data_IF_371752226392
#
_entry.id   IF_371752226392
#
_cell.length_a   1.000
_cell.length_b   1.000
_cell.length_c   1.000
_cell.angle_alpha   90.00
_cell.angle_beta   90.00
_cell.angle_gamma   90.00
#
_symmetry.space_group_name_H-M   'P 1'
#
loop_
_entity.id
_entity.type
_entity.pdbx_description
1 polymer ?
#
# COMPACT_ATOMS: atom_id res chain seq x y z
N UNK A 1 24.62 -28.31 -83.28
CA UNK A 1 23.40 -29.32 -83.40
C UNK A 1 21.73 -27.85 -83.09
N UNK A 2 21.31 -27.46 -84.33
CA UNK A 2 20.05 -27.15 -83.91
C UNK A 2 18.98 -27.89 -83.59
N UNK A 3 18.03 -27.37 -82.57
CA UNK A 3 17.31 -28.33 -82.12
C UNK A 3 16.04 -27.85 -83.04
N UNK A 4 15.35 -28.59 -83.91
CA UNK A 4 14.08 -28.19 -84.56
C UNK A 4 12.94 -28.76 -84.28
N UNK A 5 12.66 -27.16 -84.42
CA UNK A 5 11.14 -27.07 -83.32
C UNK A 5 9.93 -28.42 -84.43
N UNK A 6 8.96 -28.77 -83.49
CA UNK A 6 8.15 -29.85 -84.15
C UNK A 6 7.30 -29.19 -85.26
N UNK A 7 6.97 -29.84 -86.49
CA UNK A 7 5.77 -29.03 -87.45
C UNK A 7 4.66 -29.44 -86.70
N UNK A 8 4.04 -27.72 -87.33
CA UNK A 8 1.93 -27.46 -86.61
C UNK A 8 1.58 -28.77 -87.78
N UNK A 9 0.76 -28.89 -86.96
CA UNK A 9 -0.23 -30.99 -87.29
C UNK A 9 -0.98 -29.86 -87.57
N UNK A 10 -1.35 -29.90 -89.17
CA UNK A 10 -2.46 -29.30 -90.36
C UNK A 10 -3.66 -29.87 -89.95
N UNK A 11 -4.77 -29.02 -88.87
CA UNK A 11 -5.98 -28.89 -88.72
C UNK A 11 -6.07 -28.65 -87.04
N UNK A 12 -4.75 -28.30 -86.50
CA UNK A 12 -5.38 -27.57 -84.85
C UNK A 12 -5.60 -26.15 -84.80
N UNK A 13 -6.59 -25.72 -84.85
CA UNK A 13 -7.10 -24.43 -84.29
C UNK A 13 -5.86 -23.93 -83.14
N UNK A 14 -5.39 -22.86 -83.98
CA UNK A 14 -4.30 -21.50 -83.91
C UNK A 14 -4.33 -21.18 -81.90
N UNK A 15 -5.87 -21.42 -81.74
CA UNK A 15 -6.30 -20.66 -80.16
C UNK A 15 -6.35 -22.02 -79.36
N UNK A 16 -6.01 -22.99 -80.03
CA UNK A 16 -5.99 -24.62 -79.16
C UNK A 16 -4.70 -24.16 -77.63
N UNK A 17 -3.85 -23.36 -77.73
CA UNK A 17 -2.81 -23.16 -76.67
C UNK A 17 -3.34 -22.67 -75.33
N UNK A 18 -4.33 -20.98 -76.14
CA UNK A 18 -5.03 -20.35 -75.78
C UNK A 18 -6.12 -21.07 -74.94
N UNK A 19 -6.99 -21.17 -75.51
CA UNK A 19 -7.95 -22.19 -74.66
C UNK A 19 -7.72 -23.30 -73.71
N UNK A 20 -6.53 -23.88 -74.28
CA UNK A 20 -6.48 -25.28 -72.87
C UNK A 20 -5.70 -24.08 -71.44
N UNK A 21 -5.22 -22.95 -71.70
CA UNK A 21 -4.54 -22.57 -70.35
C UNK A 21 -5.67 -21.20 -70.11
N UNK A 22 -7.12 -20.73 -70.50
CA UNK A 22 -8.18 -20.34 -70.30
C UNK A 22 -9.20 -21.30 -69.39
N UNK A 23 -9.38 -22.69 -69.59
CA UNK A 23 -9.91 -23.66 -69.36
C UNK A 23 -9.40 -24.15 -68.13
N UNK A 24 -7.70 -24.00 -67.50
CA UNK A 24 -7.08 -24.48 -66.33
C UNK A 24 -7.35 -23.33 -65.32
N UNK A 25 -7.41 -21.77 -65.91
CA UNK A 25 -7.40 -20.84 -65.12
C UNK A 25 -9.18 -20.93 -64.58
N UNK A 26 -9.87 -21.35 -65.67
CA UNK A 26 -11.23 -21.48 -65.27
C UNK A 26 -11.46 -22.74 -64.05
N UNK A 27 -10.50 -23.57 -63.86
CA UNK A 27 -10.63 -24.84 -62.67
C UNK A 27 -10.02 -24.26 -61.09
N UNK A 28 -9.71 -22.98 -61.59
CA UNK A 28 -9.14 -22.29 -60.26
C UNK A 28 -10.58 -21.69 -59.33
N UNK A 29 -10.23 -21.89 -57.97
CA UNK A 29 -11.83 -21.01 -57.24
C UNK A 29 -11.66 -19.48 -58.12
N UNK A 30 -12.55 -19.35 -57.38
CA UNK A 30 -13.59 -17.82 -57.18
C UNK A 30 -12.39 -16.86 -56.89
N UNK A 31 -12.44 -16.97 -55.92
CA UNK A 31 -10.70 -16.11 -55.36
C UNK A 31 -9.22 -16.17 -56.02
N UNK A 32 -9.18 -17.26 -56.39
CA UNK A 32 -7.79 -17.46 -57.11
C UNK A 32 -7.95 -16.93 -58.35
N UNK A 33 -9.14 -16.93 -59.22
CA UNK A 33 -9.46 -16.44 -60.38
C UNK A 33 -9.69 -14.94 -60.50
N UNK A 34 -9.77 -14.53 -59.17
CA UNK A 34 -9.63 -13.28 -59.11
C UNK A 34 -8.16 -12.37 -59.16
N UNK A 35 -7.71 -12.60 -57.80
CA UNK A 35 -6.01 -12.92 -57.72
C UNK A 35 -5.37 -12.58 -59.20
N UNK A 36 -5.72 -13.92 -59.65
CA UNK A 36 -4.96 -14.17 -61.20
C UNK A 36 -5.90 -12.99 -62.28
N UNK A 37 -6.80 -12.30 -62.18
CA UNK A 37 -7.37 -11.79 -63.22
C UNK A 37 -6.53 -10.75 -64.34
N UNK A 38 -5.72 -10.25 -63.85
CA UNK A 38 -4.14 -9.79 -64.52
C UNK A 38 -3.84 -11.00 -65.80
N UNK A 39 -3.27 -11.88 -65.16
CA UNK A 39 -3.29 -13.31 -66.52
C UNK A 39 -4.30 -13.90 -67.42
N UNK A 40 -5.69 -13.85 -66.70
CA UNK A 40 -6.84 -14.09 -67.17
C UNK A 40 -6.99 -12.74 -68.24
N UNK A 41 -7.31 -11.54 -67.86
CA UNK A 41 -7.25 -11.18 -68.93
C UNK A 41 -6.24 -11.06 -70.14
N UNK A 42 -5.36 -10.99 -70.21
CA UNK A 42 -4.31 -11.21 -71.16
C UNK A 42 -4.64 -12.00 -72.14
N UNK A 43 -4.72 -13.53 -71.35
CA UNK A 43 -5.25 -14.97 -72.21
C UNK A 43 -6.48 -14.17 -73.16
N UNK A 44 -7.38 -13.66 -72.34
CA UNK A 44 -8.92 -13.36 -73.08
C UNK A 44 -8.61 -12.39 -74.34
N UNK A 45 -7.81 -11.43 -74.43
CA UNK A 45 -6.88 -11.15 -75.12
C UNK A 45 -6.41 -11.55 -76.45
N UNK A 46 -5.42 -12.58 -76.01
CA UNK A 46 -4.83 -13.55 -76.85
C UNK A 46 -6.17 -14.07 -77.86
N UNK A 47 -6.99 -14.61 -76.67
CA UNK A 47 -8.24 -15.50 -77.75
C UNK A 47 -8.84 -14.60 -78.34
N UNK A 48 -9.22 -13.39 -77.80
CA UNK A 48 -10.26 -12.32 -79.07
C UNK A 48 -9.36 -12.26 -80.25
N UNK A 49 -7.66 -11.58 -80.01
CA UNK A 49 -7.56 -11.65 -81.24
C UNK A 49 -7.19 -12.82 -82.14
N UNK A 50 -7.97 -13.96 -81.77
CA UNK A 50 -8.25 -15.20 -83.09
C UNK A 50 -9.61 -14.81 -83.48
N UNK A 51 -10.54 -14.28 -83.03
CA UNK A 51 -11.81 -14.36 -83.29
C UNK A 51 -12.77 -14.74 -84.72
N UNK A 52 -11.84 -14.22 -85.58
CA UNK A 52 -11.95 -14.50 -87.14
C UNK A 52 -11.72 -15.90 -87.56
N UNK A 53 -11.14 -16.74 -86.85
CA UNK A 53 -10.65 -18.32 -87.22
C UNK A 53 -11.35 -19.46 -86.43
N UNK A 54 -12.07 -18.76 -84.93
CA UNK A 54 -12.45 -19.41 -84.22
C UNK A 54 -13.78 -20.44 -84.80
N UNK A 55 -13.86 -21.27 -84.29
CA UNK A 55 -15.14 -22.07 -84.66
C UNK A 55 -16.36 -21.89 -83.97
N UNK A 56 -17.45 -22.46 -84.27
CA UNK A 56 -19.31 -21.88 -83.71
C UNK A 56 -18.70 -22.06 -82.17
N UNK A 57 -17.81 -23.31 -81.33
CA UNK A 57 -18.03 -23.60 -80.14
C UNK A 57 -17.10 -22.65 -79.60
N UNK A 58 -15.65 -22.47 -80.10
CA UNK A 58 -14.78 -21.58 -79.75
C UNK A 58 -15.25 -20.28 -79.90
N UNK A 59 -16.03 -19.69 -80.39
CA UNK A 59 -17.21 -18.35 -80.33
C UNK A 59 -17.51 -18.29 -79.25
N UNK A 60 -18.48 -18.93 -78.69
CA UNK A 60 -19.50 -19.51 -77.52
C UNK A 60 -18.58 -19.29 -76.35
N UNK A 61 -17.22 -19.74 -76.44
CA UNK A 61 -16.32 -19.88 -75.47
C UNK A 61 -15.80 -18.16 -75.19
N UNK A 62 -15.29 -18.15 -76.37
CA UNK A 62 -14.84 -16.44 -75.87
C UNK A 62 -15.93 -15.44 -75.72
N UNK A 63 -16.96 -15.86 -75.96
CA UNK A 63 -18.38 -15.03 -75.84
C UNK A 63 -18.48 -15.00 -73.93
N UNK A 64 -18.44 -15.92 -73.81
CA UNK A 64 -18.34 -16.61 -72.05
C UNK A 64 -17.55 -15.64 -71.14
N UNK A 65 -16.15 -16.08 -72.21
CA UNK A 65 -14.89 -15.88 -70.93
C UNK A 65 -14.62 -14.30 -71.00
N UNK A 66 -15.13 -13.28 -72.23
CA UNK A 66 -15.52 -11.52 -72.41
C UNK A 66 -16.28 -11.28 -71.44
N UNK A 67 -17.21 -12.08 -71.46
CA UNK A 67 -18.28 -11.73 -70.11
C UNK A 67 -18.00 -11.86 -68.62
N UNK A 68 -17.45 -12.90 -68.45
CA UNK A 68 -16.82 -12.81 -67.12
C UNK A 68 -15.52 -11.96 -66.81
N UNK A 69 -14.65 -11.54 -67.69
CA UNK A 69 -13.85 -10.95 -67.59
C UNK A 69 -14.27 -9.40 -66.77
N UNK A 70 -15.35 -8.63 -67.89
CA UNK A 70 -16.06 -7.82 -68.09
C UNK A 70 -16.16 -7.80 -66.05
N UNK A 71 -17.10 -9.00 -65.80
CA UNK A 71 -17.66 -8.98 -64.67
C UNK A 71 -16.54 -9.00 -63.33
N UNK A 72 -15.86 -9.71 -63.84
CA UNK A 72 -14.52 -9.95 -62.88
C UNK A 72 -13.90 -8.64 -62.94
N UNK A 73 -13.54 -7.90 -63.99
CA UNK A 73 -13.27 -6.74 -63.88
C UNK A 73 -13.45 -5.33 -63.33
N UNK A 74 -15.31 -5.46 -63.22
CA UNK A 74 -16.16 -4.88 -62.86
C UNK A 74 -16.33 -4.81 -60.95
N UNK A 75 -16.18 -5.99 -60.91
CA UNK A 75 -16.76 -6.47 -59.30
C UNK A 75 -15.44 -7.00 -58.62
N UNK A 76 -14.46 -7.54 -59.01
CA UNK A 76 -13.79 -8.19 -57.93
C UNK A 76 -12.47 -7.13 -56.82
N UNK A 77 -12.37 -6.03 -57.16
CA UNK A 77 -11.35 -5.07 -56.65
C UNK A 77 -12.60 -4.93 -55.51
N UNK A 78 -14.04 -4.71 -55.53
CA UNK A 78 -15.33 -4.56 -54.77
C UNK A 78 -15.16 -5.85 -53.99
N UNK A 79 -15.26 -6.97 -54.41
CA UNK A 79 -15.53 -8.24 -53.45
C UNK A 79 -14.62 -7.72 -52.29
N UNK A 80 -12.96 -7.88 -53.04
CA UNK A 80 -11.71 -8.18 -52.25
C UNK A 80 -11.70 -7.23 -51.06
N UNK A 81 -12.43 -5.41 -51.20
CA UNK A 81 -12.12 -4.84 -50.37
C UNK A 81 -13.40 -5.08 -49.32
N UNK A 82 -14.62 -5.22 -49.93
CA UNK A 82 -15.92 -5.73 -48.93
C UNK A 82 -15.32 -6.47 -47.91
N UNK A 83 -14.45 -7.72 -47.77
CA UNK A 83 -14.02 -9.31 -47.79
C UNK A 83 -13.10 -8.87 -46.37
N UNK A 84 -12.07 -7.88 -47.30
CA UNK A 84 -11.15 -8.05 -46.25
C UNK A 84 -11.59 -6.93 -45.08
N UNK A 85 -12.45 -5.54 -45.76
CA UNK A 85 -13.09 -5.10 -44.42
C UNK A 85 -13.47 -5.59 -43.63
N UNK A 86 -14.48 -6.58 -43.77
CA UNK A 86 -15.29 -7.33 -43.09
C UNK A 86 -14.66 -8.39 -42.36
N UNK A 87 -14.00 -9.04 -42.51
CA UNK A 87 -12.24 -9.84 -41.57
C UNK A 87 -12.34 -8.72 -40.92
N UNK A 88 -11.26 -7.31 -41.09
CA UNK A 88 -11.12 -6.29 -40.51
C UNK A 88 -11.47 -5.80 -39.46
N UNK A 89 -12.84 -5.82 -39.38
CA UNK A 89 -14.18 -5.12 -38.80
C UNK A 89 -14.19 -6.32 -37.51
N UNK A 90 -14.48 -7.38 -38.01
CA UNK A 90 -14.97 -8.36 -36.79
C UNK A 90 -13.41 -8.76 -36.00
N UNK A 91 -12.48 -8.51 -36.17
CA UNK A 91 -10.87 -8.70 -35.71
C UNK A 91 -11.51 -7.88 -34.82
N UNK A 92 -11.53 -6.11 -35.26
CA UNK A 92 -11.31 -4.70 -34.08
C UNK A 92 -13.10 -5.38 -33.30
N UNK A 93 -13.86 -5.87 -33.96
CA UNK A 93 -15.12 -5.92 -32.99
C UNK A 93 -14.51 -6.66 -31.63
N UNK A 94 -14.44 -7.72 -32.02
CA UNK A 94 -13.63 -8.86 -30.91
C UNK A 94 -12.65 -8.59 -30.10
N UNK A 95 -11.43 -7.66 -30.52
CA UNK A 95 -10.60 -7.12 -29.58
C UNK A 95 -11.15 -6.24 -28.50
N UNK A 96 -11.95 -5.02 -28.83
CA UNK A 96 -12.98 -4.36 -28.59
C UNK A 96 -13.84 -5.16 -27.36
N UNK A 97 -14.25 -5.87 -27.42
CA UNK A 97 -15.65 -7.01 -26.59
C UNK A 97 -14.33 -7.28 -25.14
N UNK A 98 -13.24 -7.94 -25.91
CA UNK A 98 -12.21 -8.10 -25.35
C UNK A 98 -12.07 -7.25 -24.12
N UNK A 99 -11.46 -5.64 -24.53
CA UNK A 99 -11.21 -4.85 -23.72
C UNK A 99 -12.09 -4.23 -22.78
N UNK A 100 -13.65 -4.79 -23.27
CA UNK A 100 -14.84 -4.06 -22.64
C UNK A 100 -15.02 -4.82 -21.20
N UNK A 101 -14.61 -6.53 -21.37
CA UNK A 101 -14.46 -7.78 -20.57
C UNK A 101 -13.41 -7.07 -19.50
N UNK A 102 -12.64 -7.33 -19.63
CA UNK A 102 -11.13 -6.77 -18.93
C UNK A 102 -11.71 -5.67 -18.01
N UNK A 103 -12.22 -4.27 -18.49
CA UNK A 103 -13.06 -3.26 -18.12
C UNK A 103 -13.10 -3.24 -16.53
N UNK A 104 -14.22 -4.60 -17.12
CA UNK A 104 -15.65 -4.72 -16.15
C UNK A 104 -14.43 -5.22 -15.15
N UNK A 105 -13.78 -6.07 -15.20
CA UNK A 105 -13.59 -7.16 -14.00
C UNK A 105 -12.82 -6.36 -13.42
N UNK A 106 -11.64 -5.50 -14.04
CA UNK A 106 -10.57 -4.45 -13.36
C UNK A 106 -11.86 -3.49 -12.34
N UNK A 107 -12.67 -3.10 -12.94
CA UNK A 107 -13.59 -2.27 -11.65
C UNK A 107 -14.26 -2.86 -10.79
N UNK A 108 -14.65 -4.10 -11.08
CA UNK A 108 -15.38 -5.07 -10.22
C UNK A 108 -14.31 -4.96 -9.04
N UNK A 109 -12.69 -5.32 -9.30
CA UNK A 109 -11.81 -5.70 -8.12
C UNK A 109 -11.25 -4.22 -7.75
N UNK A 110 -11.75 -3.24 -8.10
CA UNK A 110 -11.51 -2.01 -7.95
C UNK A 110 -12.81 -1.45 -6.79
N UNK A 111 -13.55 -1.61 -6.96
CA UNK A 111 -14.57 -1.71 -6.18
C UNK A 111 -14.75 -1.97 -4.50
N UNK A 112 -14.24 -3.61 -4.84
CA UNK A 112 -13.86 -4.62 -4.04
C UNK A 112 -12.76 -3.85 -3.36
N UNK A 113 -11.86 -3.45 -3.41
CA UNK A 113 -10.64 -3.07 -3.04
C UNK A 113 -10.91 -1.85 -2.07
N UNK A 114 -11.65 -0.83 -2.73
CA UNK A 114 -12.31 0.23 -2.08
C UNK A 114 -13.02 0.08 -0.80
N UNK A 115 -14.47 -1.12 -1.07
CA UNK A 115 -15.10 -1.54 0.11
C UNK A 115 -14.13 -2.00 0.82
N UNK A 116 -13.25 -3.00 1.24
CA UNK A 116 -12.27 -3.03 1.73
C UNK A 116 -11.45 -2.11 2.95
N UNK A 117 -11.16 -1.11 2.05
CA UNK A 117 -10.56 0.12 2.68
C UNK A 117 -11.21 0.98 3.49
N UNK A 118 -12.55 1.28 3.20
CA UNK A 118 -13.65 2.04 3.86
C UNK A 118 -13.76 1.11 4.97
N UNK A 119 -14.02 -0.21 4.64
CA UNK A 119 -14.00 -0.84 6.33
C UNK A 119 -12.94 -1.36 7.58
N UNK A 120 -11.63 -1.13 6.66
CA UNK A 120 -10.53 -0.88 7.81
C UNK A 120 -10.69 0.12 7.96
N UNK A 121 -10.58 1.52 7.24
CA UNK A 121 -10.60 2.96 8.17
C UNK A 121 -11.50 2.70 9.36
N UNK A 122 -13.03 2.41 8.76
CA UNK A 122 -13.77 2.57 10.25
C UNK A 122 -13.45 2.28 11.72
N UNK A 123 -12.91 0.46 11.11
CA UNK A 123 -12.64 0.02 12.28
C UNK A 123 -11.13 0.48 12.57
N UNK A 124 -10.44 0.99 12.69
CA UNK A 124 -9.54 2.31 12.85
C UNK A 124 -10.23 3.23 13.85
N UNK A 125 -11.07 3.85 13.24
CA UNK A 125 -11.77 5.02 14.01
C UNK A 125 -12.47 4.43 15.40
N UNK A 126 -12.98 3.26 15.18
CA UNK A 126 -13.51 2.58 16.16
C UNK A 126 -12.51 2.36 17.24
N UNK A 127 -11.44 2.09 16.70
CA UNK A 127 -10.38 1.62 17.88
C UNK A 127 -9.63 2.80 18.44
N UNK A 128 -9.80 4.32 17.24
CA UNK A 128 -8.96 5.45 18.12
C UNK A 128 -10.15 5.67 19.36
N UNK A 129 -11.60 5.77 18.85
CA UNK A 129 -12.37 6.03 19.90
C UNK A 129 -12.60 5.29 20.81
N UNK A 130 -12.94 3.89 21.01
CA UNK A 130 -12.12 3.58 22.25
C UNK A 130 -11.06 3.53 23.18
N UNK A 131 -10.00 4.38 22.34
CA UNK A 131 -8.64 4.24 23.34
C UNK A 131 -8.84 5.49 24.08
N UNK A 132 -9.45 6.31 23.07
CA UNK A 132 -9.41 8.05 23.82
C UNK A 132 -11.03 8.05 24.75
N UNK A 133 -11.45 7.03 25.14
CA UNK A 133 -12.44 6.85 26.42
C UNK A 133 -11.57 6.14 27.34
N UNK A 134 -10.72 5.18 27.07
CA UNK A 134 -9.60 4.60 28.36
C UNK A 134 -8.54 5.70 28.61
N UNK A 135 -8.37 6.82 27.71
CA UNK A 135 -7.67 7.61 27.77
C UNK A 135 -7.86 8.52 29.15
N UNK A 136 -8.90 8.74 28.92
CA UNK A 136 -9.98 10.09 29.99
C UNK A 136 -9.56 9.60 31.27
N UNK A 137 -10.26 8.52 31.74
CA UNK A 137 -10.04 8.01 33.30
C UNK A 137 -8.84 7.94 33.06
N UNK A 138 -7.74 7.41 32.73
CA UNK A 138 -6.24 7.43 33.25
C UNK A 138 -5.36 8.62 33.53
N UNK A 139 -5.99 9.90 32.56
CA UNK A 139 -5.52 10.93 32.96
C UNK A 139 -6.65 11.57 34.44
N UNK A 140 -7.09 11.48 34.19
CA UNK A 140 -8.13 12.12 35.68
C UNK A 140 -7.21 11.15 37.24
N UNK A 141 -7.00 10.19 37.11
CA UNK A 141 -6.72 8.97 38.00
C UNK A 141 -5.04 10.14 37.90
N UNK A 142 -4.45 9.98 37.10
CA UNK A 142 -2.81 10.81 36.97
C UNK A 142 -3.18 12.09 37.80
N UNK A 143 -4.12 13.14 37.39
CA UNK A 143 -3.94 14.47 38.07
C UNK A 143 -4.14 14.60 39.77
N UNK A 144 -5.41 13.29 39.81
CA UNK A 144 -5.70 12.64 41.18
C UNK A 144 -4.34 12.49 42.27
N UNK A 145 -3.62 11.28 41.35
CA UNK A 145 -2.38 11.20 42.25
C UNK A 145 -1.49 11.97 42.67
N UNK A 146 -1.09 12.72 41.49
CA UNK A 146 -0.57 14.26 41.67
C UNK A 146 -0.96 14.75 42.77
N UNK A 147 -2.15 15.61 43.32
CA UNK A 147 -2.98 16.44 44.05
C UNK A 147 -2.49 15.48 45.99
N UNK A 148 -2.69 13.90 45.72
CA UNK A 148 -2.59 13.37 47.00
C UNK A 148 -0.90 13.71 47.54
N UNK A 149 0.06 13.56 45.97
CA UNK A 149 1.48 13.82 46.46
C UNK A 149 1.54 15.09 46.82
N UNK A 150 1.48 16.07 46.33
CA UNK A 150 0.85 17.11 46.85
C UNK A 150 1.31 17.86 48.16
N UNK A 151 -0.10 17.16 48.60
CA UNK A 151 -0.54 17.31 49.99
C UNK A 151 0.44 16.60 50.80
N UNK A 152 0.81 15.60 50.82
CA UNK A 152 1.74 14.74 51.32
C UNK A 152 3.24 15.32 51.09
N UNK A 153 3.41 15.93 50.33
CA UNK A 153 5.00 16.84 50.56
C UNK A 153 4.86 18.42 51.50
N UNK A 154 3.47 18.76 51.40
CA UNK A 154 3.23 20.00 52.03
C UNK A 154 3.39 19.30 53.63
N UNK A 155 2.51 18.12 53.96
CA UNK A 155 2.36 17.74 55.05
C UNK A 155 4.05 17.79 55.47
N UNK A 156 4.46 16.83 55.06
CA UNK A 156 6.12 16.46 55.39
C UNK A 156 7.07 17.74 55.39
N UNK A 157 6.97 18.73 54.72
CA UNK A 157 7.06 20.15 54.82
C UNK A 157 7.22 20.87 55.92
N UNK A 158 5.72 20.78 56.45
CA UNK A 158 5.01 21.59 57.33
C UNK A 158 5.96 20.29 58.57
N UNK A 159 6.32 19.51 59.03
CA UNK A 159 6.34 18.38 59.83
C UNK A 159 7.92 18.78 59.97
N UNK A 160 9.32 19.10 58.92
CA UNK A 160 10.04 19.22 58.97
C UNK A 160 10.04 20.69 59.86
N UNK A 161 9.47 21.51 59.40
CA UNK A 161 9.79 22.67 59.57
C UNK A 161 9.28 22.86 61.56
N UNK A 162 8.53 21.51 61.92
CA UNK A 162 8.20 21.67 63.36
C UNK A 162 9.04 21.10 64.15
N UNK A 163 10.58 20.13 63.28
CA UNK A 163 11.16 19.36 63.94
C UNK A 163 12.37 20.58 63.97
N UNK A 164 12.54 21.57 62.87
CA UNK A 164 13.59 22.29 63.30
C UNK A 164 13.18 23.02 64.50
N UNK A 165 12.27 23.61 64.60
CA UNK A 165 11.79 24.22 66.17
C UNK A 165 12.31 23.91 67.36
N UNK A 166 11.70 21.99 67.32
CA UNK A 166 12.04 21.84 68.54
C UNK A 166 13.99 21.01 68.42
N UNK A 167 14.48 21.36 67.41
CA UNK A 167 16.22 20.78 67.72
C UNK A 167 16.38 22.58 68.11
N UNK A 168 16.17 23.71 67.52
CA UNK A 168 16.41 24.81 68.40
C UNK A 168 16.14 24.86 69.39
N UNK A 169 15.02 24.66 70.08
CA UNK A 169 14.55 24.26 71.46
C UNK A 169 15.42 23.38 72.94
N UNK A 170 15.83 22.66 71.72
CA UNK A 170 16.76 21.27 72.51
C UNK A 170 17.98 21.89 72.54
N UNK A 171 18.10 22.69 71.69
CA UNK A 171 19.50 23.37 72.07
C UNK A 171 19.78 24.28 73.01
N UNK A 172 19.07 25.74 72.97
CA UNK A 172 18.59 26.25 74.04
C UNK A 172 18.82 25.44 75.52
N UNK A 173 17.89 24.66 75.38
CA UNK A 173 17.65 24.12 77.24
C UNK A 173 19.23 23.39 77.29
N UNK A 174 19.68 22.91 76.15
CA UNK A 174 21.08 22.47 76.28
C UNK A 174 21.87 23.28 77.37
N UNK A 175 22.40 24.29 76.69
CA UNK A 175 23.21 25.33 77.15
C UNK A 175 22.48 25.99 78.71
N UNK A 176 21.16 26.46 78.60
CA UNK A 176 20.32 26.24 79.95
C UNK A 176 20.70 25.17 80.87
N UNK A 177 21.10 24.11 80.50
CA UNK A 177 21.35 22.78 81.55
C UNK A 177 23.05 23.32 82.24
N UNK A 178 23.91 23.60 81.46
CA UNK A 178 25.35 23.69 81.68
C UNK A 178 25.37 24.55 82.96
N UNK A 179 24.89 25.98 83.13
CA UNK A 179 24.99 26.28 84.17
C UNK A 179 24.53 26.39 85.56
N UNK A 180 23.31 25.28 85.88
CA UNK A 180 22.59 24.79 86.59
C UNK A 180 23.47 23.11 87.07
N UNK A 181 24.35 22.54 86.03
CA UNK A 181 25.20 21.61 86.44
C UNK A 181 26.06 22.12 87.11
N UNK A 182 27.02 23.03 87.01
CA UNK A 182 27.90 23.94 87.45
C UNK A 182 27.82 24.48 88.72
N UNK A 183 26.18 25.15 89.21
CA UNK A 183 26.11 25.79 90.56
C UNK A 183 25.74 23.98 91.32
N UNK A 184 24.98 22.81 91.19
CA UNK A 184 24.76 22.11 91.50
C UNK A 184 26.35 21.48 91.68
N UNK A 185 27.27 21.41 91.27
CA UNK A 185 28.28 21.12 91.69
C UNK A 185 29.12 21.76 92.95
N UNK A 186 28.60 23.26 92.66
CA UNK A 186 28.74 24.32 93.92
C UNK A 186 28.00 23.62 95.23
N UNK A 187 26.63 23.48 94.89
CA UNK A 187 25.88 23.69 95.83
C UNK A 187 26.38 21.95 96.90
N UNK A 188 26.93 20.93 96.26
CA UNK A 188 27.43 19.78 96.47
C UNK A 188 28.63 19.78 97.59
N UNK A 189 29.39 20.90 96.95
CA UNK A 189 31.06 21.17 98.41
C UNK A 189 30.01 22.02 99.19
N UNK A 190 29.25 23.30 99.00
CA UNK A 190 28.59 23.56 100.31
C UNK A 190 28.43 23.17 101.30
N UNK A 191 27.20 22.37 100.58
CA UNK A 191 26.69 21.15 101.24
C UNK A 191 27.56 20.50 102.11
N UNK A 192 28.36 20.04 101.91
CA UNK A 192 29.83 19.57 102.81
C UNK A 192 30.31 20.35 103.71
N UNK A 193 30.81 20.93 103.05
CA UNK A 193 31.22 21.92 103.92
C UNK A 193 30.51 22.49 105.58
N UNK A 194 29.27 22.37 105.15
CA UNK A 194 28.39 23.12 106.11
C UNK A 194 28.23 21.43 107.07
N UNK A 195 27.65 20.32 106.56
CA UNK A 195 27.46 19.28 107.13
C UNK A 195 29.01 18.87 107.98
N UNK A 196 30.27 19.52 107.47
CA UNK A 196 31.42 19.30 107.99
C UNK A 196 31.41 20.12 109.87
N UNK A 197 31.53 21.78 109.37
CA UNK A 197 30.94 22.06 110.38
C UNK A 197 29.90 22.28 111.71
N UNK A 198 28.75 21.16 110.66
CA UNK A 198 27.69 21.07 111.56
C UNK A 198 28.07 19.81 112.59
N UNK A 199 29.17 18.77 112.47
CA UNK A 199 29.84 17.79 112.82
C UNK A 199 31.13 18.51 113.91
N UNK A 200 31.31 19.63 113.61
CA UNK A 200 32.56 20.54 114.60
C UNK A 200 31.61 20.37 115.75
N UNK A 201 30.45 21.83 115.44
CA UNK A 201 30.00 22.44 116.31
C UNK A 201 29.17 21.53 117.72
N UNK A 202 28.68 19.88 116.68
CA UNK A 202 28.42 19.20 117.34
C UNK A 202 29.32 18.59 118.77
N UNK A 203 30.74 18.11 118.25
CA UNK A 203 31.48 17.83 119.10
C UNK A 203 31.77 18.90 120.24
N UNK A 204 32.28 20.32 119.90
CA UNK A 204 32.53 20.92 120.43
C UNK A 204 31.43 21.40 122.06
N UNK A 205 29.86 21.46 121.84
CA UNK A 205 29.10 21.41 122.44
C UNK A 205 28.80 20.09 123.40
N UNK A 206 29.67 19.09 123.05
CA UNK A 206 29.62 17.87 123.75
C UNK A 206 30.82 18.32 124.47
N UNK A 207 32.05 18.86 124.26
CA UNK A 207 32.91 19.54 125.23
C UNK A 207 32.35 20.29 126.34
N UNK A 208 31.60 21.10 125.76
CA UNK A 208 31.09 22.13 126.86
C UNK A 208 30.26 21.92 128.23
N UNK A 209 29.32 20.53 127.25
CA UNK A 209 28.38 19.98 128.49
C UNK A 209 29.35 18.80 129.52
N UNK A 210 30.72 19.06 129.62
CA UNK A 210 31.73 17.91 130.37
C UNK A 210 32.16 18.81 130.65
N UNK A 211 32.47 20.05 131.56
CA UNK A 211 33.22 20.83 132.56
C UNK A 211 31.93 21.47 133.84
N UNK A 212 31.30 20.13 134.24
CA UNK A 212 30.82 20.52 135.30
C UNK A 212 31.24 19.09 136.26
N UNK A 213 32.89 18.80 136.49
CA UNK A 213 33.34 18.92 138.15
C UNK A 213 32.69 17.40 139.15
N UNK A 214 33.35 17.21 140.19
CA UNK A 214 34.55 17.58 140.22
C UNK A 214 35.65 16.66 139.13
#
# INVERSE_FOLDING_TARGET
MSPKNPPFECGQSPASPVIKRLRRMLTLSTEDLMDDFGEFSEFVKELNDYCWRLTKEEKRFLDSVLRLEKELKDSASFVIAVENVKECHVEVTEAVDSQIEITKETMDVQEEIMGICFNEERRVDDRLAMLNKEMKPLLKRKRALQGEIRDDITKLISRRHSLVDLLDKQGELKEDLKPIEENMVKAKRVKRALEEMHRIAVADAGELGSSTVP
#
